data_IF_162606848508
#
_entry.id   IF_162606848508
#
_cell.length_a   1.000
_cell.length_b   1.000
_cell.length_c   1.000
_cell.angle_alpha   90.00
_cell.angle_beta   90.00
_cell.angle_gamma   90.00
#
_symmetry.space_group_name_H-M   'P 1'
#
loop_
_entity.id
_entity.type
_entity.pdbx_description
1 polymer ?
#
# COMPACT_ATOMS: atom_id res chain seq x y z
N UNK A 1 -12.39 8.78 27.13
CA UNK A 1 -12.93 9.96 25.82
C UNK A 1 -12.19 9.73 24.76
N UNK A 2 -11.88 9.00 23.58
CA UNK A 2 -11.38 8.93 22.38
C UNK A 2 -11.61 9.97 21.60
N UNK A 3 -10.90 11.04 20.98
CA UNK A 3 -11.23 12.35 20.21
C UNK A 3 -11.92 11.31 19.14
N UNK A 4 -13.47 12.13 18.38
CA UNK A 4 -14.01 11.76 17.65
C UNK A 4 -13.05 12.43 16.15
N UNK A 5 -12.29 13.50 16.20
CA UNK A 5 -11.26 13.62 15.34
C UNK A 5 -10.31 12.79 15.22
N UNK A 6 -9.99 12.69 13.72
CA UNK A 6 -8.83 11.75 13.48
C UNK A 6 -7.68 12.94 13.09
N UNK A 7 -6.55 12.29 13.25
CA UNK A 7 -5.34 12.85 12.77
C UNK A 7 -5.19 14.12 11.45
N UNK A 8 -4.21 15.08 11.49
CA UNK A 8 -3.89 16.19 10.57
C UNK A 8 -2.64 15.61 10.07
N UNK A 9 -2.65 15.69 8.85
CA UNK A 9 -1.25 15.19 8.21
C UNK A 9 -0.69 16.61 7.52
N UNK A 10 0.27 17.02 7.20
CA UNK A 10 0.73 17.97 6.70
C UNK A 10 1.73 17.60 5.57
N UNK A 11 1.68 17.90 4.65
CA UNK A 11 2.61 17.65 3.44
C UNK A 11 3.33 19.01 2.50
N UNK A 12 4.63 19.21 2.78
CA UNK A 12 5.66 20.59 2.14
C UNK A 12 5.23 19.75 0.48
N UNK A 13 4.91 20.86 0.05
CA UNK A 13 4.72 20.62 -1.38
C UNK A 13 5.81 21.19 -2.70
N UNK A 14 5.67 22.44 -1.91
CA UNK A 14 6.96 23.31 -2.39
C UNK A 14 7.52 24.36 -1.68
N UNK A 15 9.24 24.50 -1.58
CA UNK A 15 9.61 25.21 -0.77
C UNK A 15 10.18 26.55 -1.98
N UNK A 16 9.77 28.00 -1.41
CA UNK A 16 10.52 29.03 -2.34
C UNK A 16 11.15 29.83 -1.59
N UNK A 17 11.96 30.88 -1.77
CA UNK A 17 12.74 32.07 -1.23
C UNK A 17 12.08 32.51 0.05
N UNK A 18 10.75 32.90 -0.18
CA UNK A 18 9.48 33.54 0.62
C UNK A 18 8.44 32.73 1.24
N UNK A 19 8.72 31.26 1.47
CA UNK A 19 7.38 30.40 2.21
C UNK A 19 7.54 29.36 1.50
N UNK A 20 6.69 28.46 2.62
CA UNK A 20 6.21 27.08 1.97
C UNK A 20 4.71 27.18 1.54
N UNK A 21 4.62 26.07 0.22
CA UNK A 21 3.24 25.47 0.12
C UNK A 21 3.08 24.48 1.08
N UNK A 22 2.09 24.52 1.74
CA UNK A 22 1.73 23.15 2.08
C UNK A 22 0.49 22.54 2.16
N UNK A 23 -0.05 21.23 1.84
CA UNK A 23 -1.34 20.47 1.82
C UNK A 23 -1.48 20.13 3.26
N UNK A 24 -2.83 19.98 3.51
CA UNK A 24 -2.93 19.70 4.92
C UNK A 24 -4.14 18.65 4.84
N UNK A 25 -4.36 17.64 4.86
CA UNK A 25 -4.89 16.65 4.99
C UNK A 25 -5.87 16.58 6.28
N UNK A 26 -6.67 16.65 6.44
CA UNK A 26 -7.58 16.07 7.83
C UNK A 26 -8.13 14.64 8.19
N UNK A 27 -7.93 13.42 8.37
CA UNK A 27 -8.24 11.92 7.81
C UNK A 27 -9.33 11.78 8.79
N UNK A 28 -10.25 10.62 8.12
CA UNK A 28 -10.92 9.96 9.56
C UNK A 28 -10.24 9.46 10.05
N UNK A 29 -11.04 9.02 11.37
CA UNK A 29 -10.15 7.88 12.38
C UNK A 29 -10.54 6.86 11.81
N UNK A 30 -11.55 6.27 10.98
CA UNK A 30 -11.51 5.12 10.58
C UNK A 30 -11.30 5.28 8.89
N UNK A 31 -10.32 4.32 8.91
CA UNK A 31 -10.36 4.28 6.94
C UNK A 31 -10.53 3.64 6.19
N UNK A 32 -11.09 4.15 4.75
CA UNK A 32 -11.99 2.91 4.22
C UNK A 32 -10.89 1.81 3.26
N UNK A 33 -9.58 2.22 3.30
CA UNK A 33 -8.44 1.76 2.58
C UNK A 33 -7.40 1.65 3.47
N UNK A 34 -6.72 0.52 3.70
CA UNK A 34 -5.03 0.89 4.04
C UNK A 34 -4.48 0.17 3.06
N UNK A 35 -2.78 0.51 3.05
CA UNK A 35 -1.69 0.40 2.42
C UNK A 35 -0.55 -0.40 3.25
N UNK A 36 -0.12 -1.21 2.81
CA UNK A 36 1.04 -1.86 3.62
C UNK A 36 2.38 -1.86 2.14
N UNK A 37 3.18 -1.65 2.63
CA UNK A 37 4.34 -1.91 1.82
C UNK A 37 5.62 -2.69 2.30
N UNK A 38 6.05 -3.40 1.90
CA UNK A 38 6.84 -4.41 2.82
C UNK A 38 7.83 -4.90 1.59
N UNK A 39 9.34 -5.33 1.65
CA UNK A 39 10.34 -5.87 0.95
C UNK A 39 10.01 -7.54 1.70
N UNK A 40 9.85 -8.14 0.75
CA UNK A 40 9.81 -9.39 0.98
C UNK A 40 11.44 -10.15 -0.13
N UNK A 41 12.03 -10.66 0.94
CA UNK A 41 13.51 -11.14 0.22
C UNK A 41 14.47 -12.37 1.07
N UNK A 42 14.77 -13.15 0.72
CA UNK A 42 15.42 -14.05 1.46
C UNK A 42 17.10 -13.54 1.45
N UNK A 43 17.46 -13.06 2.80
CA UNK A 43 18.70 -12.20 2.96
C UNK A 43 19.55 -13.51 2.86
N UNK A 44 20.41 -13.40 1.72
CA UNK A 44 21.86 -14.20 1.82
C UNK A 44 23.02 -13.65 3.03
N UNK A 45 22.84 -14.72 3.70
CA UNK A 45 24.33 -15.20 4.70
C UNK A 45 23.68 -14.37 5.72
N UNK A 46 22.76 -14.53 6.47
CA UNK A 46 23.23 -14.33 8.29
C UNK A 46 22.46 -14.95 9.11
N UNK A 47 23.65 -15.32 10.35
CA UNK A 47 23.49 -16.28 11.64
C UNK A 47 21.77 -15.75 11.85
N UNK A 48 21.09 -15.16 11.60
CA UNK A 48 19.87 -15.08 12.40
C UNK A 48 18.08 -15.40 11.41
N UNK A 49 17.86 -16.13 11.93
CA UNK A 49 16.33 -16.85 11.34
C UNK A 49 15.51 -15.47 10.55
N UNK A 50 15.20 -16.19 9.65
CA UNK A 50 14.47 -15.28 8.69
C UNK A 50 13.59 -13.74 9.19
N UNK A 51 13.52 -13.09 9.26
CA UNK A 51 12.88 -11.85 9.90
C UNK A 51 12.01 -11.88 9.03
N UNK A 52 12.18 -11.76 7.08
CA UNK A 52 11.61 -10.88 6.58
C UNK A 52 10.03 -12.35 6.25
N UNK A 53 10.07 -13.36 6.75
CA UNK A 53 9.28 -13.76 7.00
C UNK A 53 7.99 -13.83 8.25
N UNK A 54 8.16 -13.24 9.66
CA UNK A 54 7.95 -13.16 10.73
C UNK A 54 7.53 -11.69 10.27
N UNK A 55 8.04 -10.35 9.54
CA UNK A 55 7.11 -9.45 9.63
C UNK A 55 6.39 -9.70 7.90
N UNK A 56 6.20 -10.32 7.51
CA UNK A 56 5.29 -10.58 6.38
C UNK A 56 4.15 -11.41 7.03
N UNK A 57 4.08 -11.87 7.95
CA UNK A 57 3.17 -12.57 8.22
C UNK A 57 2.23 -11.43 9.56
N UNK A 58 3.06 -10.67 9.79
CA UNK A 58 2.47 -9.45 10.90
C UNK A 58 1.83 -8.87 9.98
N UNK A 59 2.02 -8.58 8.67
CA UNK A 59 1.17 -7.71 7.67
C UNK A 59 -0.41 -7.95 7.31
N UNK A 60 0.03 -9.91 7.25
CA UNK A 60 -0.84 -10.95 6.54
C UNK A 60 -1.65 -10.89 7.69
N UNK A 61 -1.64 -10.66 8.83
CA UNK A 61 -2.54 -11.07 9.81
C UNK A 61 -3.41 -9.50 10.24
N UNK A 62 -2.76 -8.14 10.21
CA UNK A 62 -3.62 -7.27 10.02
C UNK A 62 -4.33 -7.12 9.22
N UNK A 63 -3.87 -7.17 7.77
CA UNK A 63 -5.07 -7.38 6.73
C UNK A 63 -5.96 -8.56 7.16
N UNK A 64 -5.99 -9.37 7.65
CA UNK A 64 -7.18 -10.34 8.01
C UNK A 64 -7.94 -9.36 9.20
N UNK A 65 -7.46 -9.02 10.20
CA UNK A 65 -8.11 -8.31 10.99
C UNK A 65 -9.37 -6.87 10.85
N UNK A 66 -8.27 -6.02 10.24
CA UNK A 66 -8.89 -4.69 10.02
C UNK A 66 -10.11 -4.73 9.19
N UNK A 67 -10.61 -5.62 8.83
CA UNK A 67 -11.83 -5.54 7.90
C UNK A 67 -12.89 -6.01 8.26
N UNK A 68 -13.78 -5.85 8.32
CA UNK A 68 -15.29 -6.86 8.38
C UNK A 68 -15.77 -7.89 7.18
N UNK A 69 -15.23 -7.35 6.06
CA UNK A 69 -15.26 -8.28 4.72
C UNK A 69 -13.94 -9.26 5.29
N UNK A 70 -14.57 -11.12 5.73
CA UNK A 70 -13.44 -11.81 6.20
C UNK A 70 -13.49 -12.99 5.22
N UNK A 71 -12.10 -13.60 4.68
CA UNK A 71 -12.24 -14.24 3.54
C UNK A 71 -12.35 -15.98 4.59
N UNK A 72 -12.78 -16.46 3.83
CA UNK A 72 -13.20 -18.23 4.11
C UNK A 72 -12.87 -19.23 3.16
N UNK A 73 -11.88 -20.08 3.29
CA UNK A 73 -11.75 -21.53 2.47
C UNK A 73 -13.09 -22.38 2.60
N UNK A 74 -13.98 -22.54 1.41
CA UNK A 74 -14.84 -23.52 1.54
C UNK A 74 -14.02 -24.91 1.49
N UNK A 75 -15.08 -26.13 1.42
CA UNK A 75 -14.49 -27.13 0.93
C UNK A 75 -14.15 -28.16 -0.02
N UNK A 76 -14.44 -26.76 -0.96
CA UNK A 76 -14.23 -27.20 -2.62
C UNK A 76 -12.41 -26.61 -2.78
N UNK A 77 -12.21 -25.60 -2.03
CA UNK A 77 -10.82 -24.97 -2.32
C UNK A 77 -11.32 -23.55 -2.43
N UNK A 78 -12.21 -23.07 -2.87
CA UNK A 78 -12.85 -21.57 -3.60
C UNK A 78 -12.78 -20.87 -1.82
N UNK A 79 -12.76 -19.52 -2.40
CA UNK A 79 -12.56 -18.43 -1.42
C UNK A 79 -13.89 -17.86 -1.12
N UNK A 80 -15.01 -18.15 -0.68
CA UNK A 80 -16.52 -17.12 0.39
C UNK A 80 -15.76 -15.79 0.99
N UNK A 81 -16.57 -14.59 0.62
CA UNK A 81 -16.38 -13.90 1.65
C UNK A 81 -17.49 -14.14 2.94
N UNK A 82 -17.19 -13.44 4.18
CA UNK A 82 -18.58 -13.30 5.12
C UNK A 82 -18.53 -11.87 5.58
N UNK A 83 -19.45 -10.95 5.84
CA UNK A 83 -19.77 -9.99 6.69
C UNK A 83 -20.83 -10.39 7.66
N UNK A 84 -20.74 -9.86 8.53
CA UNK A 84 -21.66 -9.95 9.85
C UNK A 84 -22.19 -8.68 10.04
N UNK A 85 -23.75 -8.57 9.85
CA UNK A 85 -24.57 -7.41 9.57
C UNK A 85 -24.79 -7.07 11.37
N UNK A 86 -25.26 -5.25 11.38
CA UNK A 86 -25.77 -5.35 12.32
C UNK A 86 -27.10 -5.93 12.91
N UNK A 87 -28.12 -6.36 12.22
CA UNK A 87 -29.02 -7.33 12.76
C UNK A 87 -28.46 -8.64 12.78
N UNK A 88 -27.29 -9.14 13.54
CA UNK A 88 -26.79 -10.67 13.79
C UNK A 88 -26.98 -11.49 12.54
N UNK A 89 -26.77 -11.29 11.46
CA UNK A 89 -27.30 -12.34 9.98
C UNK A 89 -25.97 -12.05 9.62
N UNK A 90 -25.53 -12.86 8.89
CA UNK A 90 -24.12 -13.48 8.79
C UNK A 90 -24.56 -13.09 6.63
N UNK A 91 -24.03 -12.14 6.24
CA UNK A 91 -24.09 -12.13 4.10
C UNK A 91 -22.72 -12.64 3.53
N UNK A 92 -22.95 -13.59 2.80
CA UNK A 92 -21.71 -14.02 2.55
C UNK A 92 -22.17 -14.69 0.82
N UNK A 93 -20.86 -14.41 0.23
CA UNK A 93 -20.80 -15.00 -0.83
C UNK A 93 -19.43 -15.54 -1.83
N UNK A 94 -19.09 -15.66 -2.80
CA UNK A 94 -17.97 -15.92 -3.82
C UNK A 94 -17.20 -14.68 -3.34
N UNK A 95 -15.79 -14.48 -2.82
CA UNK A 95 -14.70 -13.58 -2.07
C UNK A 95 -15.04 -11.86 -3.06
N UNK A 96 -14.70 -12.51 -4.17
CA UNK A 96 -14.38 -10.92 -5.23
C UNK A 96 -15.44 -10.59 -5.90
N UNK A 97 -16.58 -11.55 -5.65
CA UNK A 97 -17.98 -11.00 -5.96
C UNK A 97 -18.11 -10.00 -4.76
N UNK A 98 -18.37 -10.33 -3.74
CA UNK A 98 -18.94 -9.92 -2.60
C UNK A 98 -17.97 -8.51 -2.38
N UNK A 99 -16.46 -8.84 -2.64
CA UNK A 99 -15.89 -7.76 -2.38
C UNK A 99 -16.10 -6.22 -3.35
N UNK A 100 -16.73 -6.86 -4.41
CA UNK A 100 -17.04 -5.62 -5.12
C UNK A 100 -18.11 -4.83 -5.32
N UNK A 101 -19.43 -6.04 -4.63
CA UNK A 101 -20.25 -5.36 -4.86
C UNK A 101 -20.59 -4.70 -3.33
N UNK A 102 -19.42 -5.11 -2.11
CA UNK A 102 -19.42 -3.99 -0.79
C UNK A 102 -19.00 -2.66 -1.67
N UNK A 103 -17.83 -2.71 -2.21
CA UNK A 103 -17.38 -1.13 -2.94
C UNK A 103 -17.99 -0.40 -3.47
N UNK A 104 -19.24 -1.46 -4.65
CA UNK A 104 -20.23 -0.69 -4.98
C UNK A 104 -21.67 -0.46 -4.61
N UNK A 105 -21.94 -0.66 -3.35
CA UNK A 105 -23.10 -0.57 -2.35
C UNK A 105 -22.88 0.37 -1.84
N UNK A 106 -23.89 1.32 -1.17
CA UNK A 106 -24.69 2.70 -0.87
C UNK A 106 -25.22 1.85 1.15
N UNK A 107 -25.10 0.89 0.85
CA UNK A 107 -25.64 0.02 2.11
C UNK A 107 -24.66 0.29 3.66
N UNK A 108 -24.92 1.42 4.02
CA UNK A 108 -24.16 1.74 5.46
C UNK A 108 -23.75 0.67 6.56
N UNK A 109 -24.58 -0.62 6.35
CA UNK A 109 -23.97 -2.03 7.16
C UNK A 109 -22.91 -2.28 6.69
N UNK A 110 -22.77 -2.34 5.34
CA UNK A 110 -21.75 -3.23 4.81
C UNK A 110 -20.90 -2.36 4.87
N UNK A 111 -20.66 -1.22 4.67
CA UNK A 111 -19.57 -0.38 4.54
C UNK A 111 -18.99 0.57 6.13
N UNK A 112 -19.21 0.37 7.28
CA UNK A 112 -19.45 0.68 8.36
C UNK A 112 -17.84 0.37 8.81
N UNK A 113 -17.59 -0.81 8.50
CA UNK A 113 -16.45 -1.23 9.66
C UNK A 113 -15.83 -2.29 8.25
N UNK A 114 -16.39 -1.62 6.69
CA UNK A 114 -15.29 -2.52 5.72
C UNK A 114 -13.95 -1.52 5.35
N UNK A 115 -13.12 -2.11 5.62
CA UNK A 115 -11.49 -1.95 4.69
C UNK A 115 -10.70 -2.66 4.18
N UNK A 116 -10.93 -2.15 2.56
CA UNK A 116 -9.92 -2.21 1.59
C UNK A 116 -8.55 -2.32 1.97
N UNK A 117 -8.22 -3.86 1.61
CA UNK A 117 -6.64 -3.75 2.23
C UNK A 117 -5.50 -4.30 1.28
N UNK A 118 -4.73 -3.19 1.10
CA UNK A 118 -3.45 -3.33 -0.11
C UNK A 118 -1.94 -3.87 0.24
N UNK A 119 -1.63 -4.76 -0.85
CA UNK A 119 -0.27 -4.63 -0.10
C UNK A 119 0.72 -4.57 -1.04
N UNK A 120 1.56 -3.72 -0.89
CA UNK A 120 2.72 -3.77 -2.13
C UNK A 120 3.96 -4.00 -1.59
N UNK A 121 4.41 -4.94 -2.21
CA UNK A 121 5.25 -5.77 -2.18
C UNK A 121 6.85 -5.57 -2.65
N UNK A 122 7.81 -5.92 -2.63
CA UNK A 122 9.03 -6.41 -3.50
C UNK A 122 9.84 -6.47 -3.51
N UNK A 123 10.81 -7.55 -4.43
CA UNK A 123 11.62 -8.20 -3.75
C UNK A 123 12.62 -8.46 -4.28
N UNK A 124 13.88 -7.90 -4.26
CA UNK A 124 15.29 -7.54 -4.77
C UNK A 124 16.01 -8.78 -4.58
N UNK A 125 16.59 -9.82 -5.26
CA UNK A 125 17.38 -10.52 -5.49
C UNK A 125 17.09 -12.27 -5.34
N UNK A 126 15.65 -12.39 -6.01
CA UNK A 126 15.11 -13.65 -6.63
C UNK A 126 14.53 -13.56 -7.34
N UNK A 127 14.50 -14.29 -8.20
CA UNK A 127 13.86 -14.16 -9.77
C UNK A 127 12.17 -14.50 -9.67
N UNK A 128 11.22 -13.86 -8.76
CA UNK A 128 9.85 -13.89 -9.45
C UNK A 128 8.98 -13.83 -10.40
N UNK A 129 8.94 -14.98 -10.84
CA UNK A 129 7.39 -13.98 -11.50
C UNK A 129 6.52 -14.12 -10.94
N UNK A 130 5.12 -13.97 -11.34
CA UNK A 130 3.95 -13.65 -10.84
C UNK A 130 2.90 -15.22 -11.15
N UNK A 131 3.74 -15.89 -11.92
CA UNK A 131 3.78 -17.48 -11.98
C UNK A 131 3.81 -18.57 -11.13
N UNK A 132 4.97 -18.22 -10.33
CA UNK A 132 5.37 -18.86 -9.32
C UNK A 132 5.92 -18.67 -7.98
N UNK A 133 4.40 -18.77 -7.45
CA UNK A 133 4.88 -18.29 -5.98
C UNK A 133 5.19 -19.13 -4.70
N UNK A 134 6.46 -18.48 -3.60
CA UNK A 134 6.62 -19.05 -2.97
C UNK A 134 5.54 -18.86 -1.52
N UNK A 135 5.87 -19.51 -0.62
CA UNK A 135 4.90 -19.96 0.05
C UNK A 135 4.51 -18.64 0.89
N UNK A 136 5.31 -17.43 1.22
CA UNK A 136 5.24 -16.43 1.40
C UNK A 136 3.96 -15.50 0.75
N UNK A 137 4.12 -15.29 -0.56
CA UNK A 137 3.93 -14.62 -1.49
C UNK A 137 2.02 -15.39 -1.30
N UNK A 138 2.75 -16.36 -1.39
CA UNK A 138 0.69 -17.52 -1.48
C UNK A 138 0.35 -16.69 0.04
N UNK A 139 0.87 -16.80 1.34
CA UNK A 139 0.47 -16.41 2.44
C UNK A 139 -0.34 -15.09 2.03
N UNK A 140 0.28 -13.96 1.40
CA UNK A 140 -0.06 -12.49 1.48
C UNK A 140 -0.92 -12.13 0.15
N UNK A 141 -1.15 -13.25 -0.34
CA UNK A 141 -2.21 -13.11 -1.25
C UNK A 141 -3.54 -13.39 -1.33
N UNK A 142 -3.19 -14.65 -0.49
CA UNK A 142 -4.31 -15.12 0.26
C UNK A 142 -4.96 -13.96 1.45
N UNK A 143 -4.14 -13.09 2.22
CA UNK A 143 -4.52 -12.30 3.02
C UNK A 143 -4.97 -10.76 2.61
N UNK A 144 -4.32 -10.36 2.08
CA UNK A 144 -4.53 -8.85 1.25
C UNK A 144 -6.09 -8.43 0.04
N UNK A 145 -6.61 -7.80 0.34
CA UNK A 145 -7.77 -7.84 -0.81
C UNK A 145 -6.79 -8.15 -1.97
N UNK A 146 -6.33 -7.14 -2.57
CA UNK A 146 -5.17 -6.74 -3.49
C UNK A 146 -4.03 -6.58 -2.65
N UNK A 147 -3.37 -7.49 -3.28
CA UNK A 147 -1.26 -7.84 -3.60
C UNK A 147 -1.16 -7.35 -5.23
N UNK A 148 -0.12 -6.20 -4.81
CA UNK A 148 1.07 -5.74 -5.84
C UNK A 148 2.43 -5.73 -5.69
N UNK A 149 2.94 -5.92 -7.02
CA UNK A 149 3.94 -6.36 -6.82
C UNK A 149 4.73 -5.37 -7.72
N UNK A 150 5.92 -4.33 -6.94
CA UNK A 150 6.74 -3.65 -7.49
C UNK A 150 8.59 -4.60 -8.09
N UNK A 151 8.54 -4.68 -9.41
CA UNK A 151 9.04 -5.76 -10.19
C UNK A 151 10.39 -4.74 -10.13
N UNK A 152 11.78 -5.61 -10.00
CA UNK A 152 12.75 -5.33 -10.53
C UNK A 152 13.08 -4.33 -11.45
N UNK A 153 12.81 -4.07 -12.29
CA UNK A 153 12.68 -3.58 -13.57
C UNK A 153 12.54 -2.29 -13.47
N UNK A 154 11.64 -2.04 -12.99
CA UNK A 154 10.77 -0.59 -12.17
C UNK A 154 11.64 -0.32 -11.60
N UNK A 155 11.89 -0.64 -10.22
CA UNK A 155 12.97 -0.02 -9.03
C UNK A 155 14.41 0.44 -10.22
N UNK A 156 15.29 -0.72 -10.64
CA UNK A 156 16.11 -0.46 -11.14
C UNK A 156 16.37 0.58 -12.34
N UNK A 157 15.14 0.77 -13.14
CA UNK A 157 14.85 2.47 -13.64
C UNK A 157 15.14 3.36 -12.74
N UNK A 158 14.35 3.43 -11.83
CA UNK A 158 14.25 4.64 -10.88
C UNK A 158 15.92 4.52 -10.33
N UNK A 159 16.63 3.71 -10.06
CA UNK A 159 17.97 3.53 -9.46
C UNK A 159 19.12 3.70 -10.37
N UNK A 160 18.61 3.79 -11.58
CA UNK A 160 19.80 4.28 -13.07
C UNK A 160 19.42 5.49 -12.81
N UNK A 161 18.80 6.10 -12.77
CA UNK A 161 18.19 7.76 -13.31
C UNK A 161 18.28 8.52 -11.85
N UNK A 162 18.47 7.88 -10.77
CA UNK A 162 18.72 7.93 -9.31
C UNK A 162 20.21 8.47 -9.13
N UNK A 163 21.10 7.22 -9.58
CA UNK A 163 22.86 7.41 -8.79
C UNK A 163 23.19 7.18 -10.23
N UNK A 164 23.34 6.06 -10.81
CA UNK A 164 24.16 5.42 -12.56
C UNK A 164 24.14 6.58 -13.69
N UNK A 165 23.34 6.83 -13.97
CA UNK A 165 22.92 7.90 -14.55
C UNK A 165 21.94 9.13 -14.21
N UNK A 166 22.39 10.33 -13.47
CA UNK A 166 21.63 10.91 -12.39
C UNK A 166 20.79 11.93 -13.56
N UNK A 167 19.58 11.93 -13.66
CA UNK A 167 18.94 12.99 -14.02
C UNK A 167 18.87 14.24 -12.85
N UNK A 168 19.28 15.64 -13.65
CA UNK A 168 19.48 16.87 -13.22
C UNK A 168 18.26 17.19 -11.94
N UNK A 169 17.02 16.98 -11.85
CA UNK A 169 16.08 17.38 -11.31
C UNK A 169 16.04 16.32 -9.74
N UNK A 170 16.96 15.22 -10.27
CA UNK A 170 16.78 14.21 -8.84
C UNK A 170 17.97 14.98 -8.09
N UNK A 171 18.71 15.61 -8.65
CA UNK A 171 19.56 15.98 -7.58
C UNK A 171 19.50 16.18 -6.37
N UNK A 172 18.61 16.70 -5.53
CA UNK A 172 18.36 16.87 -4.04
C UNK A 172 18.29 15.38 -3.20
N UNK A 173 17.45 14.24 -4.00
CA UNK A 173 17.01 13.29 -3.49
C UNK A 173 18.43 11.68 -3.97
N UNK A 174 19.04 12.30 -4.66
CA UNK A 174 19.96 11.81 -5.21
C UNK A 174 21.55 12.01 -3.89
N UNK A 175 21.52 13.69 -3.82
CA UNK A 175 22.40 14.24 -2.82
C UNK A 175 22.08 13.52 -1.23
N UNK A 176 20.18 13.72 -0.60
CA UNK A 176 20.26 13.23 0.61
C UNK A 176 20.48 11.66 0.80
N UNK A 177 20.24 10.47 -0.96
CA UNK A 177 20.71 9.56 -0.70
C UNK A 177 21.93 9.22 -0.35
N UNK A 178 22.77 9.44 -1.27
CA UNK A 178 24.31 9.41 -0.86
C UNK A 178 24.54 9.88 0.41
N UNK A 179 24.36 11.15 1.21
CA UNK A 179 24.54 12.14 2.37
C UNK A 179 23.63 10.44 3.67
N UNK A 180 23.16 9.69 3.51
CA UNK A 180 22.64 8.57 4.47
C UNK A 180 23.60 7.61 3.91
N UNK A 181 24.74 7.34 3.67
CA UNK A 181 25.70 6.52 3.80
C UNK A 181 26.69 6.17 4.58
N UNK A 182 27.64 7.55 4.68
CA UNK A 182 28.38 7.77 5.64
C UNK A 182 28.28 7.83 6.70
N UNK A 183 28.65 6.97 7.88
CA UNK A 183 28.86 6.76 9.26
C UNK A 183 28.78 8.36 10.14
N UNK A 184 27.66 8.86 10.36
CA UNK A 184 27.64 10.39 11.27
C UNK A 184 27.01 11.17 11.27
N UNK A 185 25.97 11.40 10.12
CA UNK A 185 24.97 12.21 10.29
C UNK A 185 23.51 11.64 10.06
N UNK A 186 23.03 10.64 10.44
CA UNK A 186 21.47 9.99 10.42
C UNK A 186 21.69 9.67 9.11
N UNK A 187 20.80 8.88 8.89
CA UNK A 187 20.20 8.89 7.68
C UNK A 187 18.47 9.54 7.07
N UNK A 188 19.07 10.60 6.52
CA UNK A 188 17.72 11.05 5.85
C UNK A 188 16.85 10.91 4.60
N UNK A 189 17.22 9.62 3.88
CA UNK A 189 16.62 8.92 2.85
C UNK A 189 15.75 7.70 3.49
N UNK A 190 14.73 7.95 4.47
CA UNK A 190 14.16 7.07 4.75
C UNK A 190 11.93 7.36 5.00
N UNK A 191 11.93 6.17 5.39
CA UNK A 191 10.32 6.55 5.95
C UNK A 191 9.88 7.22 6.85
N UNK A 192 10.75 7.37 7.89
CA UNK A 192 10.96 8.36 8.89
C UNK A 192 11.16 9.53 9.38
N UNK A 193 12.26 9.76 8.43
CA UNK A 193 13.09 10.86 8.12
C UNK A 193 13.73 10.92 6.47
N UNK A 194 13.15 12.07 5.75
CA UNK A 194 13.24 12.40 4.67
C UNK A 194 13.86 13.96 4.40
N UNK A 195 14.69 14.02 3.81
CA UNK A 195 14.89 15.64 3.18
C UNK A 195 14.00 16.43 2.76
N UNK A 196 13.67 17.34 3.54
CA UNK A 196 12.52 18.00 3.03
C UNK A 196 12.25 18.45 0.78
N UNK A 197 13.99 19.00 0.24
CA UNK A 197 14.27 19.05 -1.14
C UNK A 197 14.41 17.69 -1.52
N UNK A 198 14.54 16.86 -0.88
CA UNK A 198 14.31 15.21 -1.71
C UNK A 198 12.90 14.76 -1.91
N UNK A 199 11.89 15.01 -0.50
CA UNK A 199 10.49 14.75 -0.49
C UNK A 199 10.09 15.67 -1.87
N UNK A 200 10.34 16.74 -2.14
CA UNK A 200 9.48 17.70 -3.00
C UNK A 200 10.01 16.72 -4.67
N UNK A 201 10.90 16.92 -4.75
CA UNK A 201 11.22 15.99 -6.26
C UNK A 201 11.41 14.66 -5.90
N UNK A 202 11.12 14.29 -5.52
CA UNK A 202 10.63 12.48 -5.57
C UNK A 202 9.14 12.58 -5.85
N UNK A 203 8.38 13.49 -5.26
CA UNK A 203 6.73 13.47 -5.44
C UNK A 203 6.69 14.19 -6.57
N UNK A 204 7.31 15.40 -7.02
CA UNK A 204 6.96 16.16 -8.52
C UNK A 204 7.45 14.33 -9.94
N UNK A 205 8.37 13.77 -9.66
CA UNK A 205 9.09 12.85 -10.03
C UNK A 205 8.21 12.07 -10.21
N UNK A 206 7.65 11.09 -9.27
CA UNK A 206 6.66 10.16 -9.49
C UNK A 206 5.50 10.81 -10.15
N UNK A 207 4.84 11.93 -9.94
CA UNK A 207 3.60 12.69 -10.72
C UNK A 207 3.93 12.66 -12.25
N UNK A 208 4.85 13.32 -13.00
CA UNK A 208 5.36 13.28 -14.01
C UNK A 208 5.65 11.92 -14.49
N UNK A 209 6.01 11.08 -14.52
CA UNK A 209 6.14 9.95 -14.68
C UNK A 209 4.93 8.61 -14.08
N UNK A 210 3.89 8.93 -13.65
CA UNK A 210 2.63 8.24 -13.47
C UNK A 210 2.53 7.07 -14.66
N UNK A 211 2.54 7.25 -15.39
CA UNK A 211 2.14 6.57 -16.67
C UNK A 211 3.12 4.93 -16.91
N UNK A 212 4.43 5.44 -16.79
CA UNK A 212 5.74 4.58 -16.53
C UNK A 212 5.81 3.68 -15.29
N UNK A 213 5.66 4.47 -14.11
CA UNK A 213 5.64 4.04 -13.01
C UNK A 213 4.70 2.90 -12.68
N UNK A 214 3.13 3.07 -13.50
CA UNK A 214 2.53 2.13 -13.30
C UNK A 214 2.55 0.65 -13.46
N UNK A 215 3.54 0.55 -14.86
CA UNK A 215 4.27 -0.75 -15.70
C UNK A 215 5.14 -0.78 -14.50
N UNK A 216 5.23 -0.41 -13.49
CA UNK A 216 6.28 -1.05 -12.80
C UNK A 216 5.94 -2.02 -11.88
N UNK A 217 4.16 -2.18 -11.52
CA UNK A 217 3.61 -2.91 -10.86
C UNK A 217 3.12 -4.19 -11.30
N UNK A 218 2.80 -4.88 -10.91
CA UNK A 218 2.22 -6.42 -11.49
C UNK A 218 1.32 -6.48 -10.33
N UNK A 219 -0.15 -7.02 -11.09
CA UNK A 219 -1.07 -7.26 -10.01
C UNK A 219 -1.22 -9.12 -9.50
N UNK A 220 -0.97 -9.29 -8.36
CA UNK A 220 -0.64 -10.53 -7.86
C UNK A 220 -1.94 -10.95 -7.62
N UNK A 221 -2.73 -10.63 -6.84
CA UNK A 221 -4.07 -10.80 -6.26
C UNK A 221 -5.08 -9.53 -6.57
N UNK A 222 -6.59 -9.57 -6.70
CA UNK A 222 -6.72 -10.56 -7.39
C UNK A 222 -6.39 -10.83 -8.89
N UNK A 223 -6.39 -12.45 -9.50
CA UNK A 223 -5.36 -12.77 -10.46
C UNK A 223 -6.28 -11.79 -11.69
N UNK A 224 -5.27 -12.17 -12.38
CA UNK A 224 -6.00 -11.33 -13.94
C UNK A 224 -6.84 -9.68 -13.63
N UNK A 225 -6.25 -9.10 -12.82
CA UNK A 225 -6.84 -7.49 -12.26
C UNK A 225 -6.03 -6.66 -12.69
N UNK A 226 -6.19 -5.40 -12.78
CA UNK A 226 -5.76 -4.85 -13.20
C UNK A 226 -5.66 -3.11 -12.44
N UNK A 227 -4.24 -2.70 -12.50
CA UNK A 227 -3.87 -1.64 -11.15
C UNK A 227 -4.72 0.03 -11.58
N UNK A 228 -5.41 -0.12 -12.68
CA UNK A 228 -6.38 0.62 -12.71
C UNK A 228 -7.98 0.45 -12.70
N UNK A 229 -8.32 -0.98 -12.10
CA UNK A 229 -9.68 -1.20 -11.48
C UNK A 229 -9.48 -1.02 -10.07
N UNK A 230 -7.90 -1.49 -9.40
CA UNK A 230 -7.74 -0.73 -7.54
C UNK A 230 -7.94 0.89 -7.91
N UNK A 231 -7.59 1.36 -8.63
CA UNK A 231 -7.49 2.97 -8.70
C UNK A 231 -9.09 2.96 -9.04
N UNK A 232 -9.90 2.54 -9.81
CA UNK A 232 -11.15 3.16 -9.96
C UNK A 232 -11.76 2.59 -8.57
N UNK A 233 -11.60 1.46 -7.90
CA UNK A 233 -12.42 1.40 -6.51
C UNK A 233 -12.22 1.76 -5.38
N UNK A 234 -10.65 2.34 -5.46
CA UNK A 234 -10.14 3.64 -4.19
C UNK A 234 -10.79 4.76 -4.56
N UNK A 235 -11.12 5.47 -5.86
CA UNK A 235 -11.88 6.30 -5.76
C UNK A 235 -13.33 5.76 -5.84
N UNK A 236 -14.32 4.84 -5.95
CA UNK A 236 -15.28 4.89 -5.94
C UNK A 236 -15.55 4.98 -4.02
N UNK A 237 -14.65 4.57 -3.57
CA UNK A 237 -14.72 4.44 -2.05
C UNK A 237 -14.45 5.92 -1.44
N UNK A 238 -13.26 6.63 -1.91
CA UNK A 238 -12.97 8.06 -1.24
C UNK A 238 -14.41 8.71 -1.77
N UNK A 239 -15.17 8.71 -2.71
CA UNK A 239 -15.97 9.52 -3.08
C UNK A 239 -17.61 9.47 -2.25
N UNK A 240 -17.18 8.28 -1.28
CA UNK A 240 -18.63 8.12 -0.56
C UNK A 240 -18.50 8.82 0.31
N UNK A 241 -19.69 9.27 1.09
CA UNK A 241 -19.97 9.93 2.28
C UNK A 241 -19.57 9.06 3.56
N UNK A 242 -18.30 9.60 3.98
CA UNK A 242 -17.60 8.42 5.32
C UNK A 242 -18.44 9.13 6.64
N UNK A 243 -18.36 10.29 6.26
CA UNK A 243 -19.61 11.07 7.40
C UNK A 243 -20.64 10.42 8.21
N UNK A 244 -21.61 10.11 7.24
CA UNK A 244 -23.09 9.59 7.01
C UNK A 244 -22.51 7.97 7.77
N UNK A 245 -21.31 7.27 6.59
CA UNK A 245 -21.71 5.96 7.30
C UNK A 245 -20.76 5.66 8.04
N UNK A 246 -19.90 6.30 8.83
CA UNK A 246 -19.34 6.45 10.08
C UNK A 246 -20.43 6.75 11.53
N UNK A 247 -21.39 7.87 11.02
CA UNK A 247 -22.25 8.74 11.60
C UNK A 247 -21.81 9.32 12.65
N UNK A 248 -20.39 10.34 12.13
CA UNK A 248 -19.63 11.35 12.73
C UNK A 248 -20.74 12.99 12.33
#
# INVERSE_FOLDING_TARGET
CESKVGPYVASVDERTQTGLTLTIAHLHKHPFAIFECKRVGVEEGMKKGPQSIEKAKQGAYVARSVSALQKIRLRDGSMAGVIHRSNGQLYHGPYHKLLREVIDSKDLDLLSHFILTVGVVSNHGNWFTAEDHNKELKVLAQSYDWLIFLSDKGLSEFINELLLHPKSELKPARDACLASYPTGTGNRFTKKTMDVEADIVLKKYFQENEPRVDSWFNVISPANSSLSLLQKELLTLHKKDWKKIYGL
#
